data_IF_741505885621
#
_entry.id   IF_741505885621
#
_cell.length_a   1.000
_cell.length_b   1.000
_cell.length_c   1.000
_cell.angle_alpha   90.00
_cell.angle_beta   90.00
_cell.angle_gamma   90.00
#
_symmetry.space_group_name_H-M   'P 1'
#
loop_
_entity.id
_entity.type
_entity.pdbx_description
1 polymer ?
#
# COMPACT_ATOMS: atom_id res chain seq x y z
N UNK A 1 44.96 38.53 -21.66
CA UNK A 1 44.03 38.64 -20.62
C UNK A 1 44.21 37.20 -19.92
N UNK A 2 45.04 37.90 -18.23
CA UNK A 2 44.38 36.57 -17.40
C UNK A 2 43.60 36.57 -17.01
N UNK A 3 42.57 35.64 -16.66
CA UNK A 3 41.41 35.27 -15.87
C UNK A 3 42.09 34.83 -14.80
N UNK A 4 40.85 35.70 -13.48
CA UNK A 4 41.31 35.33 -12.44
C UNK A 4 40.23 33.90 -11.84
N UNK A 5 41.35 33.03 -11.56
CA UNK A 5 40.08 31.65 -11.27
C UNK A 5 39.86 32.43 -10.06
N UNK A 6 39.06 32.56 -9.07
CA UNK A 6 38.37 32.37 -7.73
C UNK A 6 38.07 31.19 -7.64
N UNK A 7 39.21 30.31 -6.44
CA UNK A 7 38.72 29.33 -5.91
C UNK A 7 37.73 29.20 -4.66
N UNK A 8 36.89 28.36 -4.33
CA UNK A 8 36.95 28.08 -2.76
C UNK A 8 38.07 28.41 -1.92
N UNK A 9 37.88 28.98 -1.21
CA UNK A 9 38.86 28.60 0.29
C UNK A 9 38.36 27.16 1.23
N UNK A 10 39.41 27.08 1.72
CA UNK A 10 39.08 25.89 2.61
C UNK A 10 38.14 25.68 3.86
N UNK A 11 37.77 27.15 4.22
CA UNK A 11 37.20 27.43 5.29
C UNK A 11 35.28 27.76 4.54
N UNK A 12 35.24 28.05 3.53
CA UNK A 12 33.84 27.93 2.83
C UNK A 12 33.65 26.29 2.48
N UNK A 13 34.77 25.49 2.06
CA UNK A 13 34.29 23.66 1.84
C UNK A 13 34.05 23.14 2.99
N UNK A 14 35.00 23.49 4.63
CA UNK A 14 34.69 22.80 5.35
C UNK A 14 33.11 23.35 6.50
N UNK A 15 33.00 24.92 6.33
CA UNK A 15 31.48 24.78 6.48
C UNK A 15 30.24 24.14 5.80
N UNK A 16 30.50 23.97 4.60
CA UNK A 16 29.59 23.23 3.46
C UNK A 16 29.41 22.00 3.99
N UNK A 17 30.40 21.21 4.20
CA UNK A 17 29.94 19.67 4.32
C UNK A 17 29.92 19.61 5.82
N UNK A 18 29.46 20.46 7.03
CA UNK A 18 29.62 20.35 7.73
C UNK A 18 28.33 20.74 8.02
N UNK A 19 27.67 21.56 7.11
CA UNK A 19 25.81 22.24 7.20
C UNK A 19 25.76 20.81 6.20
N UNK A 20 26.02 20.17 5.47
CA UNK A 20 25.49 19.06 5.06
C UNK A 20 24.88 18.05 6.14
N UNK A 21 26.32 17.63 6.70
CA UNK A 21 26.38 16.31 7.66
C UNK A 21 24.78 16.69 8.35
N UNK A 22 25.07 17.75 9.16
CA UNK A 22 24.02 18.64 10.19
C UNK A 22 22.34 18.17 9.68
N UNK A 23 22.31 18.42 8.51
CA UNK A 23 21.05 18.51 7.34
C UNK A 23 20.85 16.96 7.58
N UNK A 24 21.70 16.08 6.86
CA UNK A 24 21.44 14.52 6.71
C UNK A 24 21.21 14.01 7.85
N UNK A 25 21.93 14.39 9.29
CA UNK A 25 21.54 13.75 10.51
C UNK A 25 20.07 14.10 10.92
N UNK A 26 19.25 15.21 10.30
CA UNK A 26 18.06 15.34 10.62
C UNK A 26 17.00 14.40 9.93
N UNK A 27 17.64 14.36 8.32
CA UNK A 27 16.73 14.17 7.21
C UNK A 27 16.40 13.17 7.12
N UNK A 28 17.96 12.17 7.54
CA UNK A 28 17.31 10.46 7.89
C UNK A 28 16.33 9.87 8.27
N UNK A 29 15.82 10.59 10.27
CA UNK A 29 14.97 9.96 10.29
C UNK A 29 13.60 9.98 10.24
N UNK A 30 13.39 11.56 9.34
CA UNK A 30 12.49 11.91 8.95
C UNK A 30 11.83 10.86 7.94
N UNK A 31 13.02 10.45 6.39
CA UNK A 31 12.42 9.62 5.86
C UNK A 31 11.98 8.26 6.08
N UNK A 32 12.64 7.91 7.37
CA UNK A 32 12.30 6.63 8.07
C UNK A 32 11.32 6.59 8.34
N UNK A 33 10.36 7.47 8.76
CA UNK A 33 8.90 7.64 9.65
C UNK A 33 8.33 7.73 8.13
N UNK A 34 8.35 8.42 7.43
CA UNK A 34 7.52 8.31 6.23
C UNK A 34 7.37 7.08 5.35
N UNK A 35 8.47 6.03 5.37
CA UNK A 35 8.81 5.01 4.84
C UNK A 35 7.42 3.90 5.63
N UNK A 36 7.29 4.37 7.02
CA UNK A 36 5.98 3.76 7.30
C UNK A 36 4.85 3.89 6.96
N UNK A 37 4.97 5.28 6.71
CA UNK A 37 3.59 5.63 6.42
C UNK A 37 3.03 5.55 4.92
N UNK A 38 3.46 5.66 3.87
CA UNK A 38 3.81 5.07 2.84
C UNK A 38 3.08 3.76 2.61
N UNK A 39 3.75 2.92 3.65
CA UNK A 39 3.46 1.62 3.67
C UNK A 39 2.04 1.02 3.63
N UNK A 40 1.28 2.16 4.87
CA UNK A 40 0.40 1.55 5.56
C UNK A 40 -1.07 2.73 4.43
N UNK A 41 -0.64 3.96 3.95
CA UNK A 41 -1.48 4.29 2.56
C UNK A 41 -1.50 3.04 1.36
N UNK A 42 -0.61 2.71 1.00
CA UNK A 42 -0.01 1.72 0.20
C UNK A 42 -1.44 0.49 0.76
N UNK A 43 -0.97 -0.16 1.70
CA UNK A 43 -2.40 -1.25 2.20
C UNK A 43 -3.38 -0.92 2.14
N UNK A 44 -3.56 0.62 2.39
CA UNK A 44 -4.78 1.11 2.76
C UNK A 44 -5.58 1.44 1.04
N UNK A 45 -5.28 1.55 0.15
CA UNK A 45 -5.89 1.78 -0.86
C UNK A 45 -5.83 0.18 -1.53
N UNK A 46 -4.90 -0.62 -1.09
CA UNK A 46 -5.18 -2.06 -1.61
C UNK A 46 -6.86 -2.89 -1.18
N UNK A 47 -6.64 -2.30 0.09
CA UNK A 47 -7.62 -2.78 0.65
C UNK A 47 -9.22 -2.04 0.58
N UNK A 48 -8.85 -0.90 -0.26
CA UNK A 48 -9.99 -0.02 -0.59
C UNK A 48 -10.22 -0.40 -2.45
N UNK A 49 -9.00 -0.99 -2.59
CA UNK A 49 -9.47 -2.02 -3.98
C UNK A 49 -10.25 -2.92 -4.00
N UNK A 50 -10.18 -4.15 -3.05
CA UNK A 50 -10.54 -5.42 -2.40
C UNK A 50 -11.98 -5.14 -2.22
N UNK A 51 -12.05 -3.98 -1.31
CA UNK A 51 -13.68 -3.77 -1.26
C UNK A 51 -14.60 -3.06 -2.05
N UNK A 52 -14.21 -2.61 -2.79
CA UNK A 52 -14.65 -2.30 -4.26
C UNK A 52 -15.21 -3.28 -5.23
N UNK A 53 -14.09 -4.20 -5.65
CA UNK A 53 -14.09 -5.44 -5.97
C UNK A 53 -15.19 -6.52 -6.14
N UNK A 54 -15.03 -6.59 -4.26
CA UNK A 54 -15.57 -7.45 -3.86
C UNK A 54 -17.58 -6.90 -3.72
N UNK A 55 -17.44 -5.28 -3.52
CA UNK A 55 -19.31 -5.48 -3.96
C UNK A 55 -19.20 -4.85 -5.29
N UNK A 56 -18.90 -4.65 -6.41
CA UNK A 56 -19.07 -5.16 -7.52
C UNK A 56 -19.60 -6.70 -8.25
N UNK A 57 -18.26 -7.39 -7.26
CA UNK A 57 -18.80 -8.94 -7.62
C UNK A 57 -19.91 -8.93 -7.28
N UNK A 58 -20.47 -8.53 -6.13
CA UNK A 58 -21.73 -9.25 -5.50
C UNK A 58 -22.81 -8.64 -6.05
N UNK A 59 -23.25 -7.23 -6.55
CA UNK A 59 -24.30 -6.93 -7.25
C UNK A 59 -24.13 -7.74 -8.46
N UNK A 60 -22.83 -7.67 -9.46
CA UNK A 60 -22.90 -8.71 -10.62
C UNK A 60 -23.49 -9.69 -10.19
N UNK A 61 -23.42 -10.76 -9.37
CA UNK A 61 -23.75 -12.01 -9.24
C UNK A 61 -25.18 -12.20 -8.63
N UNK A 62 -25.39 -11.06 -7.98
CA UNK A 62 -27.35 -10.98 -7.37
C UNK A 62 -27.75 -10.73 -8.24
N UNK A 63 -27.76 -9.92 -9.81
CA UNK A 63 -28.11 -9.52 -10.82
C UNK A 63 -28.08 -10.46 -12.00
N UNK A 64 -26.80 -11.76 -11.84
CA UNK A 64 -27.00 -12.88 -12.68
C UNK A 64 -26.21 -13.52 -12.33
N UNK A 65 -26.25 -14.72 -11.41
CA UNK A 65 -25.32 -15.92 -10.77
C UNK A 65 -24.74 -16.45 -12.08
N UNK A 66 -24.47 -16.02 -13.23
CA UNK A 66 -23.47 -16.18 -14.22
C UNK A 66 -22.52 -15.45 -14.36
N UNK A 67 -22.63 -14.40 -13.43
CA UNK A 67 -21.36 -12.94 -13.70
C UNK A 67 -21.48 -13.33 -12.25
N UNK A 68 -19.82 -12.79 -12.61
CA UNK A 68 -18.95 -12.58 -11.23
C UNK A 68 -18.27 -13.88 -10.89
N UNK A 69 -17.77 -14.32 -9.48
CA UNK A 69 -16.79 -15.37 -8.68
C UNK A 69 -17.92 -15.38 -7.86
N UNK A 70 -17.82 -16.89 -7.36
CA UNK A 70 -18.29 -17.04 -5.52
C UNK A 70 -16.84 -16.45 -5.00
N UNK A 71 -17.51 -15.75 -3.26
CA UNK A 71 -16.69 -15.65 -2.72
C UNK A 71 -17.43 -16.20 -1.66
N UNK A 72 -17.03 -17.15 -0.59
CA UNK A 72 -17.06 -18.21 0.66
C UNK A 72 -15.80 -17.95 1.51
N UNK A 73 -14.97 -17.25 0.98
CA UNK A 73 -13.65 -17.26 2.00
C UNK A 73 -13.14 -15.49 1.32
N UNK A 74 -12.17 -15.03 2.78
CA UNK A 74 -11.52 -13.35 1.91
C UNK A 74 -11.01 -13.75 1.29
N UNK A 75 -10.28 -14.82 1.45
CA UNK A 75 -9.20 -14.37 0.00
C UNK A 75 -9.81 -14.86 -1.19
N UNK A 76 -10.67 -14.98 -1.96
CA UNK A 76 -11.47 -15.27 -2.89
C UNK A 76 -11.70 -13.99 -3.70
N UNK A 77 -11.20 -12.78 -2.64
CA UNK A 77 -11.77 -11.55 -3.55
C UNK A 77 -10.41 -10.77 -3.79
N UNK A 78 -8.96 -11.74 -4.12
CA UNK A 78 -8.19 -11.32 -4.42
C UNK A 78 -8.05 -11.47 -5.82
N UNK A 79 -9.01 -12.56 -6.59
CA UNK A 79 -9.31 -13.26 -7.78
C UNK A 79 -9.91 -11.85 -8.64
N UNK A 80 -10.61 -11.23 -7.71
CA UNK A 80 -11.30 -10.28 -8.51
C UNK A 80 -10.92 -9.05 -9.11
N UNK A 81 -9.64 -8.57 -8.45
CA UNK A 81 -8.93 -7.43 -8.60
C UNK A 81 -8.43 -7.48 -10.17
N UNK A 82 -8.04 -6.76 -11.43
CA UNK A 82 -7.75 -7.11 -12.67
C UNK A 82 -6.23 -6.93 -11.92
N UNK A 83 -5.38 -8.30 -12.91
CA UNK A 83 -4.47 -8.07 -12.36
C UNK A 83 -3.54 -8.95 -11.18
N UNK A 84 -4.86 -9.43 -10.41
CA UNK A 84 -5.01 -10.34 -8.66
C UNK A 84 -3.90 -8.96 -7.61
N UNK A 85 -3.69 -9.52 -6.05
CA UNK A 85 -2.87 -9.03 -5.54
C UNK A 85 -1.98 -8.51 -5.95
N UNK A 86 -1.27 -7.29 -5.29
CA UNK A 86 0.05 -6.98 -5.08
C UNK A 86 0.97 -7.80 -4.76
N UNK A 87 2.32 -8.09 -5.30
CA UNK A 87 3.30 -8.85 -4.92
C UNK A 87 3.62 -8.04 -3.24
N UNK A 88 3.85 -9.25 -2.67
CA UNK A 88 3.96 -8.79 -1.28
C UNK A 88 2.74 -8.45 -0.15
N UNK A 89 1.34 -8.88 -0.45
CA UNK A 89 0.56 -8.73 -0.17
C UNK A 89 -0.44 -10.23 0.05
N UNK A 90 -0.97 -10.31 1.07
CA UNK A 90 -1.72 -11.70 1.31
C UNK A 90 -2.67 -11.04 2.28
N UNK A 91 -4.22 -11.86 1.89
CA UNK A 91 -5.35 -12.02 2.53
C UNK A 91 -5.40 -13.44 3.36
N UNK A 92 -5.27 -12.68 4.91
CA UNK A 92 -6.19 -13.91 5.88
C UNK A 92 -7.39 -14.67 5.16
N UNK A 93 -7.52 -15.77 5.19
CA UNK A 93 -8.65 -16.59 5.01
C UNK A 93 -9.44 -16.51 6.25
N UNK A 94 -10.82 -16.06 5.84
CA UNK A 94 -11.68 -16.08 6.78
C UNK A 94 -12.93 -16.77 5.61
N UNK A 95 -13.55 -17.80 6.59
CA UNK A 95 -15.23 -18.41 5.81
C UNK A 95 -16.16 -17.11 5.85
N UNK A 96 -16.60 -17.10 4.72
CA UNK A 96 -17.79 -15.71 4.64
C UNK A 96 -18.71 -16.55 4.04
N UNK A 97 -20.26 -16.75 4.58
CA UNK A 97 -21.36 -17.22 4.50
C UNK A 97 -22.05 -16.26 3.17
N UNK A 98 -22.64 -16.83 2.50
CA UNK A 98 -24.10 -16.14 1.54
C UNK A 98 -24.10 -15.50 2.14
N UNK A 99 -24.60 -13.57 1.53
CA UNK A 99 -25.21 -12.81 2.33
C UNK A 99 -24.96 -12.01 3.40
N UNK A 100 -23.40 -12.95 4.39
CA UNK A 100 -23.11 -12.06 4.91
C UNK A 100 -22.11 -10.94 4.48
N UNK A 101 -21.71 -10.38 6.04
CA UNK A 101 -21.06 -9.42 5.57
C UNK A 101 -19.99 -9.51 6.35
N UNK A 102 -18.53 -9.42 6.41
CA UNK A 102 -17.47 -9.92 7.40
C UNK A 102 -16.13 -8.41 6.85
N UNK A 103 -15.33 -8.44 8.34
CA UNK A 103 -14.17 -7.53 7.88
C UNK A 103 -13.36 -8.76 7.81
N UNK A 104 -12.44 -8.30 6.51
CA UNK A 104 -11.56 -9.32 6.16
C UNK A 104 -10.29 -8.36 6.44
N UNK A 105 -9.40 -8.91 6.56
CA UNK A 105 -7.39 -8.51 6.44
C UNK A 105 -6.47 -8.69 5.51
N UNK A 106 -5.90 -7.57 4.99
CA UNK A 106 -4.91 -7.77 3.86
C UNK A 106 -3.61 -7.20 4.83
N UNK A 107 -2.99 -8.33 4.27
CA UNK A 107 -1.02 -7.74 5.25
C UNK A 107 -0.15 -7.85 3.81
N UNK A 108 0.43 -6.65 4.09
CA UNK A 108 1.76 -6.09 3.05
C UNK A 108 2.69 -5.99 3.55
N UNK A 109 3.60 -5.73 2.54
CA UNK A 109 5.55 -5.77 3.29
C UNK A 109 5.50 -5.00 4.24
N UNK A 110 6.35 -5.74 5.49
CA UNK A 110 6.69 -5.59 6.85
C UNK A 110 6.11 -5.87 7.83
N UNK A 111 4.86 -6.36 7.45
CA UNK A 111 3.30 -6.86 8.72
C UNK A 111 2.65 -5.49 8.55
N UNK A 112 2.26 -4.92 7.14
CA UNK A 112 1.56 -3.21 7.37
C UNK A 112 -0.03 -4.04 6.96
N UNK A 113 -0.99 -4.29 8.04
CA UNK A 113 -1.83 -4.61 7.66
C UNK A 113 -2.72 -3.49 7.07
N UNK A 114 -4.01 -3.63 6.87
CA UNK A 114 -5.24 -3.05 6.87
C UNK A 114 -6.51 -3.85 6.79
N UNK A 115 -7.71 -3.92 6.75
CA UNK A 115 -9.15 -4.13 6.44
C UNK A 115 -9.84 -3.93 5.48
N UNK A 116 -10.94 -4.58 4.70
CA UNK A 116 -11.88 -4.44 3.93
C UNK A 116 -12.77 -5.40 3.72
N UNK A 117 -14.14 -4.50 4.03
CA UNK A 117 -15.29 -5.38 3.85
C UNK A 117 -15.73 -6.17 2.51
N UNK A 118 -16.17 -7.27 2.74
CA UNK A 118 -16.26 -8.74 1.93
C UNK A 118 -17.73 -8.97 1.91
N UNK A 119 -18.82 -9.02 1.01
CA UNK A 119 -20.05 -9.93 1.44
C UNK A 119 -19.95 -11.30 0.33
N UNK A 120 -20.43 -12.48 1.47
CA UNK A 120 -19.82 -13.65 1.13
C UNK A 120 -21.40 -13.82 -0.44
N UNK A 121 -21.12 -14.75 -1.44
CA UNK A 121 -21.76 -14.82 -2.67
C UNK A 121 -21.82 -16.21 -2.78
N UNK A 122 -23.01 -16.56 -3.07
CA UNK A 122 -22.50 -18.26 -3.25
C UNK A 122 -23.03 -18.15 -5.31
#
# INVERSE_FOLDING_TARGET
MKRQQSGFTLIELVMVIVLIGVLAAVAIPKFVDLGSDARAAAAAGVAGGLASAAAVNYAARKANAAKGAIVDDCQDVAGLLQGGLPAGYEITSLAITADATVTCTVTGPNTTTATFVATGIS
#
